data_IF_124199317641
#
_entry.id   IF_124199317641
#
_cell.length_a   1.000
_cell.length_b   1.000
_cell.length_c   1.000
_cell.angle_alpha   90.00
_cell.angle_beta   90.00
_cell.angle_gamma   90.00
#
_symmetry.space_group_name_H-M   'P 1'
#
loop_
_entity.id
_entity.type
_entity.pdbx_description
1 polymer ?
#
# COMPACT_ATOMS: atom_id res chain seq x y z
N UNK A 1 28.21 77.06 1.13
CA UNK A 1 28.39 75.59 0.69
C UNK A 1 27.51 74.44 1.14
N UNK A 2 26.87 74.22 0.37
CA UNK A 2 26.09 72.92 0.48
C UNK A 2 26.10 71.60 1.15
N UNK A 3 25.30 71.37 2.04
CA UNK A 3 25.04 70.40 3.07
C UNK A 3 24.75 69.12 1.90
N UNK A 4 24.27 67.75 2.28
CA UNK A 4 23.86 66.62 2.29
C UNK A 4 24.41 65.83 1.99
N UNK A 5 25.32 64.79 2.24
CA UNK A 5 25.56 63.15 2.24
C UNK A 5 23.99 62.23 2.37
N UNK A 6 23.64 61.91 0.90
CA UNK A 6 23.08 61.23 1.08
C UNK A 6 23.07 59.95 0.21
N UNK A 7 23.74 59.09 1.31
CA UNK A 7 23.90 57.75 1.09
C UNK A 7 22.66 57.07 1.72
N UNK A 8 21.85 56.24 0.90
CA UNK A 8 20.99 55.54 1.16
C UNK A 8 20.89 54.63 1.89
N UNK A 9 21.68 53.94 3.01
CA UNK A 9 21.56 52.90 3.65
C UNK A 9 20.28 51.86 3.38
N UNK A 10 20.77 51.48 2.43
CA UNK A 10 19.61 49.98 2.50
C UNK A 10 19.95 48.87 3.31
N UNK A 11 19.58 48.86 4.70
CA UNK A 11 19.95 48.04 5.84
C UNK A 11 19.61 46.65 5.20
N UNK A 12 19.89 46.16 4.48
CA UNK A 12 20.08 45.19 4.66
C UNK A 12 19.55 44.00 6.34
N UNK A 13 18.27 43.65 6.40
CA UNK A 13 17.82 43.26 7.54
C UNK A 13 18.92 41.72 7.48
N UNK A 14 19.52 41.54 8.73
CA UNK A 14 20.06 40.17 8.82
C UNK A 14 18.85 39.45 9.25
N UNK A 15 18.47 37.94 8.62
CA UNK A 15 17.71 36.78 8.89
C UNK A 15 18.20 36.59 10.32
N UNK A 16 16.74 37.45 10.78
CA UNK A 16 16.74 36.42 12.04
C UNK A 16 16.42 34.99 11.90
N UNK A 17 17.30 34.18 12.80
CA UNK A 17 17.58 32.73 12.70
C UNK A 17 15.53 32.28 12.86
N UNK A 18 14.99 31.60 11.75
CA UNK A 18 13.41 31.59 12.50
C UNK A 18 13.86 30.20 12.70
N UNK A 19 13.24 29.90 14.12
CA UNK A 19 12.74 28.69 15.00
C UNK A 19 11.85 27.77 14.13
N UNK A 20 12.68 26.76 13.70
CA UNK A 20 12.07 26.15 12.70
C UNK A 20 11.10 24.66 13.37
N UNK A 21 9.90 24.89 13.13
CA UNK A 21 9.01 23.43 13.83
C UNK A 21 9.65 22.22 13.83
N UNK A 22 9.57 21.26 14.80
CA UNK A 22 9.66 19.86 14.77
C UNK A 22 8.76 19.45 14.93
N UNK A 23 7.84 19.98 15.41
CA UNK A 23 6.30 19.38 15.54
C UNK A 23 4.94 18.76 14.47
N UNK A 24 4.32 18.05 14.57
CA UNK A 24 3.30 18.11 13.99
C UNK A 24 2.79 19.65 13.39
N UNK A 25 1.75 19.46 11.57
CA UNK A 25 0.89 20.53 11.52
C UNK A 25 0.00 20.99 12.23
N UNK A 26 -0.77 21.83 12.92
CA UNK A 26 -1.86 21.78 13.56
C UNK A 26 -3.02 21.99 12.58
N UNK A 27 -3.87 21.88 13.07
CA UNK A 27 -5.33 22.16 11.76
C UNK A 27 -5.19 23.94 11.47
N UNK A 28 -4.90 24.82 12.56
CA UNK A 28 -4.68 26.02 12.23
C UNK A 28 -3.74 26.30 11.11
N UNK A 29 -2.55 25.94 10.98
CA UNK A 29 -1.70 26.23 10.17
C UNK A 29 -1.92 25.04 8.68
N UNK A 30 -3.02 23.96 9.16
CA UNK A 30 -3.35 23.65 7.41
C UNK A 30 -4.18 24.48 6.98
N UNK A 31 -5.28 25.11 8.06
CA UNK A 31 -6.31 26.16 7.15
C UNK A 31 -5.61 27.28 6.37
N UNK A 32 -4.43 27.39 7.10
CA UNK A 32 -3.67 28.51 6.73
C UNK A 32 -2.94 28.39 5.31
N UNK A 33 -2.73 26.99 5.55
CA UNK A 33 -2.08 26.31 3.92
C UNK A 33 -3.44 26.46 2.82
N UNK A 34 -4.24 25.95 3.27
CA UNK A 34 -5.42 25.54 2.36
C UNK A 34 -6.08 26.77 1.70
N UNK A 35 -6.03 27.88 2.70
CA UNK A 35 -6.54 29.45 2.04
C UNK A 35 -5.61 29.66 1.27
N UNK A 36 -4.41 29.85 1.28
CA UNK A 36 -3.45 30.36 0.74
C UNK A 36 -3.22 29.41 -0.81
N UNK A 37 -3.52 28.77 -0.55
CA UNK A 37 -3.36 27.85 -2.19
C UNK A 37 -4.92 28.01 -2.74
N UNK A 38 -5.98 28.05 -2.49
CA UNK A 38 -6.88 28.67 -2.98
C UNK A 38 -7.20 29.38 -3.70
N UNK A 39 -6.26 30.94 -3.10
CA UNK A 39 -6.27 32.04 -3.18
C UNK A 39 -4.83 32.02 -4.21
N UNK A 40 -4.22 31.84 -4.60
CA UNK A 40 -2.56 31.93 -5.37
C UNK A 40 -2.11 30.13 -5.81
N UNK A 41 -2.56 29.04 -5.39
CA UNK A 41 -2.33 28.06 -6.62
C UNK A 41 -0.76 27.79 -5.46
N UNK A 42 -0.47 26.15 -5.76
CA UNK A 42 0.42 25.83 -5.18
C UNK A 42 1.94 25.85 -5.95
N UNK A 43 2.17 27.23 -6.30
CA UNK A 43 3.72 27.78 -6.50
C UNK A 43 4.57 28.25 -5.42
N UNK A 44 3.59 28.98 -5.06
CA UNK A 44 4.14 30.40 -3.79
C UNK A 44 4.93 29.58 -2.59
N UNK A 45 5.35 28.77 -2.42
CA UNK A 45 5.66 28.11 -0.96
C UNK A 45 6.51 29.06 -0.05
N UNK A 46 7.64 29.98 -0.90
CA UNK A 46 8.36 30.95 -0.01
C UNK A 46 7.52 31.77 0.63
N UNK A 47 6.71 31.85 0.04
CA UNK A 47 5.59 33.75 0.87
C UNK A 47 4.97 33.30 1.50
N UNK A 48 3.89 31.47 1.19
CA UNK A 48 3.21 30.81 2.57
C UNK A 48 4.65 30.96 3.75
N UNK A 49 5.90 30.14 3.22
CA UNK A 49 6.65 29.80 4.73
C UNK A 49 6.69 31.41 5.44
N UNK A 50 6.96 32.77 4.92
CA UNK A 50 7.05 33.57 5.36
C UNK A 50 5.09 34.14 6.52
N UNK A 51 4.26 34.01 6.10
CA UNK A 51 3.32 34.04 6.69
C UNK A 51 3.17 32.88 7.87
N UNK A 52 3.58 31.75 7.91
CA UNK A 52 3.58 30.86 8.97
C UNK A 52 5.26 30.92 9.78
N UNK A 53 5.87 31.33 9.23
CA UNK A 53 7.18 32.02 9.95
C UNK A 53 7.94 30.85 10.77
N UNK A 54 7.13 29.92 11.35
CA UNK A 54 8.10 28.83 11.83
C UNK A 54 7.79 27.60 11.06
N UNK A 55 7.59 27.66 9.66
CA UNK A 55 7.84 26.46 8.70
C UNK A 55 8.28 26.51 7.26
N UNK A 56 9.38 25.73 7.22
CA UNK A 56 9.95 26.25 5.62
C UNK A 56 9.00 26.15 4.61
N UNK A 57 9.60 26.33 3.60
CA UNK A 57 8.72 26.00 2.08
C UNK A 57 8.89 24.64 2.13
N UNK A 58 10.09 23.71 2.39
CA UNK A 58 10.19 22.42 2.08
C UNK A 58 8.69 22.24 2.92
N UNK A 59 8.99 21.54 3.69
CA UNK A 59 7.36 21.84 4.71
C UNK A 59 6.35 21.86 4.22
N UNK A 60 6.07 22.47 3.91
CA UNK A 60 5.06 23.28 3.22
C UNK A 60 4.49 22.13 2.38
N UNK A 61 5.06 22.72 1.30
CA UNK A 61 5.59 21.26 0.29
C UNK A 61 4.85 20.31 0.25
N UNK A 62 5.27 19.21 1.19
CA UNK A 62 5.43 17.97 1.72
C UNK A 62 3.93 18.35 2.56
N UNK A 63 3.42 18.67 3.00
CA UNK A 63 1.89 18.62 4.04
C UNK A 63 1.14 18.71 3.01
N UNK A 64 1.40 19.85 1.80
CA UNK A 64 0.59 19.95 1.05
C UNK A 64 0.05 18.75 0.23
N UNK A 65 1.29 18.12 -0.59
CA UNK A 65 0.88 16.97 -1.77
C UNK A 65 0.53 16.01 -0.87
N UNK A 66 1.34 15.56 0.18
CA UNK A 66 1.19 14.46 1.47
C UNK A 66 -0.72 14.43 1.80
N UNK A 67 -1.20 15.61 2.15
CA UNK A 67 -2.25 15.54 2.88
C UNK A 67 -3.20 16.40 2.53
N UNK A 68 -2.89 17.52 2.35
CA UNK A 68 -4.05 18.53 2.06
C UNK A 68 -4.51 18.65 0.57
N UNK A 69 -3.77 18.53 -0.76
CA UNK A 69 -4.53 18.03 -1.74
C UNK A 69 -5.60 17.91 -2.05
N UNK A 70 -6.68 18.51 -2.23
CA UNK A 70 -8.10 17.63 -2.69
C UNK A 70 -7.98 16.64 -3.43
N UNK A 71 -6.92 16.51 -4.19
CA UNK A 71 -6.81 15.04 -5.39
C UNK A 71 -6.35 13.95 -4.30
N UNK A 72 -6.42 14.26 -3.40
CA UNK A 72 -5.49 12.74 -2.54
C UNK A 72 -6.96 12.07 -1.72
N UNK A 73 -6.98 10.80 -2.06
CA UNK A 73 -8.09 9.93 -1.84
C UNK A 73 -7.94 9.62 -0.36
N UNK A 74 -9.06 10.06 0.78
CA UNK A 74 -8.80 9.86 2.44
C UNK A 74 -9.45 8.51 2.51
N UNK A 75 -10.65 7.75 1.55
CA UNK A 75 -11.22 7.28 2.28
C UNK A 75 -10.56 5.78 2.12
N UNK A 76 -11.17 4.63 2.85
CA UNK A 76 -10.40 3.38 2.82
C UNK A 76 -9.62 2.71 1.68
N UNK A 77 -9.00 2.16 2.49
CA UNK A 77 -7.89 1.05 1.09
C UNK A 77 -8.94 0.00 0.63
N UNK A 78 -9.18 0.01 -1.09
CA UNK A 78 -9.91 -1.06 -0.99
C UNK A 78 -8.92 -2.15 -1.38
N UNK A 79 -9.74 -3.59 -1.29
CA UNK A 79 -9.13 -5.10 -1.69
C UNK A 79 -8.56 -5.01 -3.10
N UNK A 80 -8.95 -4.24 -4.10
CA UNK A 80 -8.42 -3.94 -5.54
C UNK A 80 -7.12 -3.19 -5.62
N UNK A 81 -7.24 -1.98 -4.81
CA UNK A 81 -5.97 -1.48 -4.72
C UNK A 81 -4.84 -2.39 -4.02
N UNK A 82 -5.06 -2.85 -2.65
CA UNK A 82 -4.09 -3.84 -2.16
C UNK A 82 -3.41 -4.86 -3.33
N UNK A 83 -4.37 -5.17 -4.07
CA UNK A 83 -3.62 -6.05 -5.21
C UNK A 83 -2.74 -5.44 -6.05
N UNK A 84 -3.19 -4.23 -6.38
CA UNK A 84 -2.45 -3.38 -6.91
C UNK A 84 -1.12 -3.26 -6.38
N UNK A 85 -1.18 -2.54 -5.59
CA UNK A 85 -0.11 -2.71 -4.70
C UNK A 85 0.48 -3.71 -4.34
N UNK A 86 0.46 -4.93 -3.88
CA UNK A 86 1.16 -6.40 -3.86
C UNK A 86 1.69 -7.01 -5.09
N UNK A 87 1.02 -6.85 -6.34
CA UNK A 87 1.35 -7.12 -7.84
C UNK A 87 2.76 -6.10 -8.31
N UNK A 88 2.57 -4.48 -8.12
CA UNK A 88 3.76 -3.31 -8.51
C UNK A 88 4.67 -3.80 -7.34
N UNK A 89 4.54 -3.85 -6.57
CA UNK A 89 5.90 -4.17 -5.48
C UNK A 89 6.40 -5.35 -5.63
N UNK A 90 5.72 -6.38 -6.05
CA UNK A 90 6.50 -7.51 -6.61
C UNK A 90 7.48 -7.58 -7.93
N UNK A 91 6.77 -6.49 -8.73
CA UNK A 91 7.44 -6.14 -10.08
C UNK A 91 8.75 -4.86 -9.96
N UNK A 92 8.12 -4.08 -9.04
CA UNK A 92 9.28 -3.15 -8.95
C UNK A 92 10.37 -2.70 -7.92
N UNK A 93 9.69 -3.82 -6.79
CA UNK A 93 10.25 -3.31 -5.29
C UNK A 93 9.40 -1.92 -4.75
N UNK A 94 10.60 -1.06 -3.60
CA UNK A 94 10.46 -0.05 -3.33
C UNK A 94 10.56 1.35 -3.85
N UNK A 95 9.67 1.19 -5.19
CA UNK A 95 9.72 2.32 -5.89
C UNK A 95 8.13 2.85 -5.87
N UNK A 96 8.09 3.52 -4.48
CA UNK A 96 6.54 4.19 -3.96
C UNK A 96 5.87 5.31 -5.13
N UNK A 97 7.09 6.30 -5.47
CA UNK A 97 6.56 7.13 -6.05
C UNK A 97 6.05 6.48 -7.91
N UNK A 98 6.86 5.31 -8.40
CA UNK A 98 6.40 4.77 -9.83
C UNK A 98 5.49 4.12 -9.06
N UNK A 99 5.28 3.38 -7.90
CA UNK A 99 4.02 2.25 -7.54
C UNK A 99 2.63 3.19 -7.59
N UNK A 100 2.67 4.34 -7.06
CA UNK A 100 1.43 5.22 -6.75
C UNK A 100 1.14 5.73 -8.21
N UNK A 101 1.98 5.70 -9.21
CA UNK A 101 1.14 5.82 -10.51
C UNK A 101 -0.05 5.40 -10.91
N UNK A 102 -0.26 4.17 -10.27
CA UNK A 102 -1.42 2.86 -10.61
C UNK A 102 -2.19 3.04 -9.60
N UNK A 103 -2.02 3.98 -8.43
CA UNK A 103 -3.29 4.07 -7.46
C UNK A 103 -3.60 5.55 -7.47
N UNK A 104 -4.67 5.58 -8.56
CA UNK A 104 -5.04 7.20 -8.41
C UNK A 104 -5.49 7.80 -7.32
N UNK A 105 -5.26 9.00 -6.95
CA UNK A 105 -5.57 9.22 -5.78
C UNK A 105 -4.88 8.95 -4.67
N UNK A 106 -3.61 8.17 -4.65
CA UNK A 106 -2.98 7.77 -3.42
C UNK A 106 -1.28 8.44 -3.83
N UNK A 107 -0.95 9.02 -2.54
CA UNK A 107 0.54 9.60 -2.79
C UNK A 107 1.43 8.25 -2.26
N UNK A 108 2.55 8.35 -3.02
CA UNK A 108 3.78 7.49 -2.35
C UNK A 108 4.11 7.07 -0.86
N UNK A 109 3.52 7.91 0.06
CA UNK A 109 3.87 8.28 1.19
C UNK A 109 2.65 7.10 1.59
N UNK A 110 1.48 7.43 1.16
CA UNK A 110 -0.05 6.84 1.58
C UNK A 110 0.68 5.16 0.77
N UNK A 111 1.10 4.84 -0.26
CA UNK A 111 1.33 3.48 -0.18
C UNK A 111 2.51 3.01 -0.06
N UNK A 112 3.35 3.48 0.80
CA UNK A 112 4.75 2.99 1.66
C UNK A 112 3.70 2.50 3.01
N UNK A 113 3.24 3.42 3.62
CA UNK A 113 2.46 3.46 4.35
C UNK A 113 1.84 1.77 4.69
N UNK A 114 0.92 2.10 3.91
CA UNK A 114 -0.21 0.45 3.30
C UNK A 114 0.42 -0.46 2.89
N UNK A 115 1.56 -0.65 2.40
CA UNK A 115 2.49 -1.56 2.48
C UNK A 115 2.82 -2.07 3.74
N UNK A 116 3.65 -1.27 4.77
CA UNK A 116 4.02 -1.60 5.96
C UNK A 116 3.54 -1.86 6.90
N UNK A 117 1.85 -1.65 7.18
CA UNK A 117 0.78 -1.82 7.61
C UNK A 117 -0.21 -2.81 7.52
N UNK A 118 0.05 -3.02 6.29
CA UNK A 118 -0.76 -4.16 6.16
C UNK A 118 -0.66 -4.98 5.02
N UNK A 119 -0.65 -4.47 3.96
CA UNK A 119 -0.21 -5.37 2.59
C UNK A 119 1.36 -6.27 2.56
N UNK A 120 1.75 -6.07 3.38
CA UNK A 120 3.38 -7.08 3.65
C UNK A 120 2.68 -8.23 3.99
N UNK A 121 2.01 -8.26 5.37
CA UNK A 121 1.42 -9.77 6.02
C UNK A 121 0.40 -10.22 5.35
N UNK A 122 -0.46 -9.58 4.29
CA UNK A 122 -1.16 -10.52 3.65
C UNK A 122 -0.85 -10.67 2.02
N UNK A 123 0.37 -10.45 1.60
CA UNK A 123 1.19 -10.58 0.30
C UNK A 123 0.29 -12.05 -0.36
N UNK A 124 1.00 -12.92 0.30
CA UNK A 124 0.24 -14.67 -0.38
C UNK A 124 -1.35 -14.71 -0.28
N UNK A 125 -2.66 -14.02 0.88
CA UNK A 125 -3.28 -14.27 0.01
C UNK A 125 -3.48 -13.04 -1.12
N UNK A 126 -3.35 -11.61 -1.09
CA UNK A 126 -3.64 -11.09 -2.22
C UNK A 126 -2.86 -11.46 -3.62
N UNK A 127 -1.80 -12.08 -4.00
CA UNK A 127 -1.34 -12.91 -4.93
C UNK A 127 -1.60 -14.27 -5.34
N UNK A 128 -2.08 -15.27 -4.59
CA UNK A 128 -2.18 -16.41 -4.45
C UNK A 128 -4.09 -16.97 -4.23
N UNK A 129 -4.34 -16.06 -3.44
CA UNK A 129 -6.14 -16.34 -3.33
C UNK A 129 -7.28 -15.47 -4.23
N UNK A 130 -6.48 -15.61 -5.40
CA UNK A 130 -7.81 -15.09 -6.13
C UNK A 130 -8.93 -16.20 -5.86
N UNK A 131 -10.06 -15.22 -5.72
CA UNK A 131 -11.38 -15.72 -5.84
C UNK A 131 -11.59 -16.83 -7.10
N UNK A 132 -10.99 -18.06 -6.67
CA UNK A 132 -12.17 -18.70 -7.92
C UNK A 132 -13.51 -17.56 -7.81
N UNK A 133 -13.14 -17.82 -9.15
CA UNK A 133 -15.12 -17.41 -9.30
C UNK A 133 -16.25 -18.51 -8.74
N UNK A 134 -16.55 -17.79 -7.90
CA UNK A 134 -18.15 -18.69 -7.55
C UNK A 134 -18.64 -18.87 -8.49
N UNK A 135 -18.38 -18.92 -9.71
CA UNK A 135 -19.02 -20.40 -11.28
C UNK A 135 -20.28 -20.99 -9.83
N UNK A 136 -21.55 -19.94 -9.99
CA UNK A 136 -22.56 -20.70 -9.11
C UNK A 136 -22.84 -21.77 -10.82
N UNK A 137 -22.43 -22.84 -10.48
CA UNK A 137 -22.91 -24.27 -11.34
C UNK A 137 -24.01 -24.66 -10.16
N UNK A 138 -25.33 -24.48 -10.56
CA UNK A 138 -26.13 -24.97 -10.02
C UNK A 138 -26.19 -26.41 -11.18
N UNK A 139 -24.66 -27.18 -11.60
CA UNK A 139 -25.13 -28.15 -12.30
C UNK A 139 -24.21 -29.04 -11.04
N UNK A 140 -25.91 -29.58 -10.54
CA UNK A 140 -25.54 -31.08 -9.59
C UNK A 140 -25.47 -32.19 -10.16
N UNK A 141 -24.96 -32.28 -11.46
CA UNK A 141 -24.11 -33.18 -12.16
C UNK A 141 -23.24 -34.37 -11.45
N UNK A 142 -22.03 -33.10 -10.61
CA UNK A 142 -21.12 -34.14 -9.54
C UNK A 142 -21.92 -34.52 -8.41
N UNK A 143 -22.71 -34.11 -7.44
CA UNK A 143 -23.39 -34.71 -6.54
C UNK A 143 -24.71 -35.91 -6.79
N UNK A 144 -24.84 -35.97 -8.13
CA UNK A 144 -25.88 -36.90 -9.13
C UNK A 144 -25.27 -38.02 -8.99
N UNK A 145 -23.78 -38.15 -9.70
CA UNK A 145 -22.88 -39.06 -10.34
C UNK A 145 -22.16 -39.79 -8.93
N UNK A 146 -21.76 -39.68 -7.68
CA UNK A 146 -21.44 -39.36 -6.62
C UNK A 146 -22.60 -40.48 -6.23
N UNK A 147 -24.03 -39.74 -6.63
CA UNK A 147 -25.14 -40.75 -5.58
C UNK A 147 -25.38 -42.02 -6.74
N UNK A 148 -25.20 -42.00 -7.73
CA UNK A 148 -25.09 -43.15 -8.44
C UNK A 148 -24.01 -44.17 -8.54
N UNK A 149 -23.21 -43.77 -7.86
CA UNK A 149 -22.37 -45.01 -7.01
C UNK A 149 -22.71 -45.59 -5.49
N UNK A 150 -23.91 -46.53 -5.62
CA UNK A 150 -23.98 -46.93 -4.55
C UNK A 150 -22.89 -47.78 -4.06
N UNK A 151 -21.69 -47.63 -3.69
CA UNK A 151 -21.13 -48.34 -2.53
C UNK A 151 -22.11 -48.86 -1.52
N UNK A 152 -21.55 -50.55 -1.72
CA UNK A 152 -22.05 -51.38 -0.34
C UNK A 152 -21.79 -50.70 0.93
N UNK A 153 -22.72 -50.16 1.93
CA UNK A 153 -22.69 -50.38 2.71
C UNK A 153 -22.35 -51.88 4.04
N UNK A 154 -21.16 -51.65 4.14
CA UNK A 154 -21.04 -53.12 4.71
C UNK A 154 -19.05 -53.14 4.38
N UNK A 155 -18.32 -52.41 4.90
CA UNK A 155 -17.01 -53.24 5.13
C UNK A 155 -16.57 -54.37 5.65
N UNK A 156 -16.67 -55.34 5.03
CA UNK A 156 -16.52 -57.24 6.16
C UNK A 156 -15.02 -57.06 5.71
N UNK A 157 -14.26 -57.26 6.83
CA UNK A 157 -12.68 -57.15 7.15
C UNK A 157 -12.45 -58.69 7.13
N UNK A 158 -13.54 -59.56 6.70
CA UNK A 158 -12.49 -60.81 6.49
C UNK A 158 -12.19 -61.22 5.05
N UNK A 159 -11.90 -60.35 4.80
CA UNK A 159 -10.69 -60.65 3.24
C UNK A 159 -9.19 -60.86 3.39
N UNK A 160 -8.87 -60.30 4.94
CA UNK A 160 -6.90 -60.44 5.27
C UNK A 160 -7.09 -61.90 5.23
N UNK A 161 -6.81 -63.02 4.45
CA UNK A 161 -5.70 -64.33 4.00
C UNK A 161 -4.87 -63.99 3.96
N UNK A 162 -3.72 -63.54 4.08
CA UNK A 162 -2.50 -63.68 3.14
C UNK A 162 -2.04 -64.84 2.35
N UNK A 163 -1.73 -64.78 1.20
CA UNK A 163 -1.55 -66.15 0.56
C UNK A 163 -0.07 -66.49 0.85
N UNK A 164 0.34 -67.63 1.34
CA UNK A 164 1.56 -68.17 1.24
C UNK A 164 2.48 -67.95 -0.17
N UNK A 165 3.66 -67.38 0.30
CA UNK A 165 4.72 -67.61 -0.89
C UNK A 165 5.20 -69.00 -1.04
N UNK A 166 4.83 -69.41 -2.32
CA UNK A 166 5.33 -71.26 -2.98
C UNK A 166 6.64 -70.98 -2.35
N UNK A 167 6.74 -72.08 -1.81
CA UNK A 167 8.08 -72.98 -1.67
C UNK A 167 8.58 -74.37 -2.79
N UNK A 168 9.70 -73.57 -3.28
CA UNK A 168 10.59 -74.57 -4.19
C UNK A 168 11.89 -75.46 -3.43
N UNK A 169 11.86 -76.76 -3.27
CA UNK A 169 12.85 -77.37 -2.24
C UNK A 169 14.08 -77.65 -3.66
N UNK A 170 14.97 -77.50 -2.46
CA UNK A 170 16.05 -78.01 -2.65
C UNK A 170 16.90 -79.16 -4.08
N UNK A 171 18.19 -78.24 -4.10
CA UNK A 171 18.97 -79.18 -4.74
C UNK A 171 20.13 -79.33 -3.88
N UNK A 172 20.45 -80.51 -2.97
CA UNK A 172 21.33 -80.79 -2.86
C UNK A 172 22.44 -81.72 -3.31
N UNK A 173 23.95 -82.09 -3.09
CA UNK A 173 24.62 -83.28 -4.12
C UNK A 173 25.39 -82.81 -3.54
N UNK A 174 26.60 -83.81 -2.95
CA UNK A 174 27.89 -84.63 -2.60
C UNK A 174 28.51 -83.86 -2.59
#
# INVERSE_FOLDING_TARGET
MSNINQAMQFKQQEPKQKFIAKRPFTPQEDQILIKFFMANGPHNWSSLANVLQSRTPKQCRERWHNHLDPKINKGPWTHQEDIILAQKHSELGNKWADIAKFLPGRTDTLVKNRWNTSVKARVNELLYNKPMCKVQTNDDSFNNWLTSLTLPKKFDISFLSIPPLMQKTSVQVF
#
